data_IF_673522111023
#
_entry.id   IF_673522111023
#
_cell.length_a   1.000
_cell.length_b   1.000
_cell.length_c   1.000
_cell.angle_alpha   90.00
_cell.angle_beta   90.00
_cell.angle_gamma   90.00
#
_symmetry.space_group_name_H-M   'P 1'
#
loop_
_entity.id
_entity.type
_entity.pdbx_description
1 polymer ?
#
# COMPACT_ATOMS: atom_id res chain seq x y z
N UNK A 1 21.84 -8.38 -13.52
CA UNK A 1 20.70 -8.94 -12.79
C UNK A 1 20.56 -10.25 -12.08
N UNK A 2 20.49 -11.38 -11.57
CA UNK A 2 20.06 -12.33 -11.46
C UNK A 2 18.18 -12.76 -11.26
N UNK A 3 17.59 -13.67 -12.49
CA UNK A 3 16.64 -13.85 -11.80
C UNK A 3 16.22 -14.51 -10.91
N UNK A 4 16.96 -14.51 -9.77
CA UNK A 4 17.05 -15.08 -8.41
C UNK A 4 17.45 -13.81 -7.89
N UNK A 5 17.65 -12.82 -8.16
CA UNK A 5 17.90 -11.36 -7.14
C UNK A 5 16.54 -10.84 -7.32
N UNK A 6 15.76 -10.72 -8.65
CA UNK A 6 14.76 -10.36 -8.67
C UNK A 6 13.63 -11.36 -8.14
N UNK A 7 13.15 -12.19 -8.02
CA UNK A 7 12.42 -13.29 -6.91
C UNK A 7 12.66 -12.69 -5.28
N UNK A 8 14.19 -12.76 -4.93
CA UNK A 8 13.82 -12.44 -3.66
C UNK A 8 13.74 -10.95 -3.45
N UNK A 9 13.81 -9.84 -4.54
CA UNK A 9 13.03 -8.48 -4.21
C UNK A 9 11.51 -8.70 -4.34
N UNK A 10 11.06 -9.56 -4.60
CA UNK A 10 9.59 -9.67 -5.04
C UNK A 10 8.92 -10.57 -3.50
N UNK A 11 9.64 -10.90 -2.53
CA UNK A 11 9.40 -11.55 -1.03
C UNK A 11 9.38 -10.73 -0.18
N UNK A 12 10.09 -9.67 0.20
CA UNK A 12 10.54 -8.94 1.02
C UNK A 12 9.23 -7.78 0.99
N UNK A 13 8.47 -8.03 2.59
CA UNK A 13 7.55 -7.45 2.34
C UNK A 13 8.31 -5.65 2.86
N UNK A 14 7.56 -4.91 2.49
CA UNK A 14 7.61 -2.68 2.96
C UNK A 14 6.44 -2.88 3.63
N UNK A 15 6.66 -1.54 4.53
CA UNK A 15 5.63 -0.77 5.17
C UNK A 15 5.26 0.19 4.39
N UNK A 16 4.28 1.06 3.91
CA UNK A 16 3.97 1.99 3.05
C UNK A 16 2.81 2.64 4.04
N UNK A 17 2.30 3.88 4.16
CA UNK A 17 1.05 4.76 4.97
C UNK A 17 0.50 5.14 3.33
N UNK A 18 -0.36 4.18 3.24
CA UNK A 18 -1.18 5.77 2.41
C UNK A 18 -2.17 6.40 3.13
N UNK A 19 -2.72 8.00 2.23
CA UNK A 19 -3.75 8.68 3.22
C UNK A 19 -4.86 8.56 2.06
N UNK A 20 -5.82 7.77 2.61
CA UNK A 20 -6.98 7.72 1.44
C UNK A 20 -8.14 8.51 1.88
N UNK A 21 -9.02 9.33 1.11
CA UNK A 21 -9.89 10.36 1.76
C UNK A 21 -11.08 9.45 2.41
N UNK A 22 -11.21 9.88 3.65
CA UNK A 22 -12.31 8.88 4.80
C UNK A 22 -14.15 9.34 3.90
N UNK A 23 -14.55 10.34 3.02
CA UNK A 23 -15.69 9.86 2.37
C UNK A 23 -15.68 8.77 1.55
N UNK A 24 -14.25 8.89 0.91
CA UNK A 24 -14.62 7.47 -0.42
C UNK A 24 -14.54 6.13 0.59
N UNK A 25 -13.62 6.49 1.81
CA UNK A 25 -13.52 5.21 2.42
C UNK A 25 -14.56 4.55 3.14
N UNK A 26 -15.33 5.95 3.44
CA UNK A 26 -16.26 5.21 4.39
C UNK A 26 -17.78 4.97 3.64
N UNK A 27 -18.09 5.47 2.24
CA UNK A 27 -19.15 5.16 1.51
C UNK A 27 -18.80 3.84 0.78
N UNK A 28 -17.87 2.76 1.28
CA UNK A 28 -17.75 1.36 0.76
C UNK A 28 -17.94 0.43 1.77
N UNK A 29 -18.42 1.49 3.34
CA UNK A 29 -18.72 0.43 4.66
C UNK A 29 -17.59 0.25 5.23
N UNK A 30 -16.58 0.77 4.89
CA UNK A 30 -14.69 0.08 5.29
C UNK A 30 -14.28 -1.42 4.49
N UNK A 31 -15.29 -1.42 3.08
CA UNK A 31 -14.80 -2.69 2.83
C UNK A 31 -13.95 -2.23 1.41
N UNK A 32 -12.75 -2.99 1.42
CA UNK A 32 -11.86 -2.90 0.09
C UNK A 32 -12.99 -3.52 -1.41
N UNK A 33 -13.01 -3.48 -2.32
CA UNK A 33 -13.19 -3.80 -3.58
C UNK A 33 -12.40 -5.44 -3.69
N UNK A 34 -11.72 -5.78 -2.73
CA UNK A 34 -10.52 -7.04 -2.79
C UNK A 34 -11.39 -7.98 -1.49
N UNK A 35 -11.61 -9.17 -1.42
CA UNK A 35 -11.10 -10.34 -0.46
C UNK A 35 -9.75 -10.34 -0.09
N UNK A 36 -9.41 -11.20 1.27
CA UNK A 36 -8.32 -11.35 2.05
C UNK A 36 -7.53 -11.93 1.42
N UNK A 37 -7.97 -13.54 0.35
CA UNK A 37 -7.36 -14.31 -0.75
C UNK A 37 -6.61 -13.26 -1.88
N UNK A 38 -7.42 -12.44 -2.64
CA UNK A 38 -6.89 -11.77 -3.34
C UNK A 38 -5.68 -10.84 -2.92
N UNK A 39 -5.70 -10.13 -1.64
CA UNK A 39 -4.84 -9.48 -1.11
C UNK A 39 -3.64 -10.11 -0.95
N UNK A 40 -3.55 -11.42 -0.46
CA UNK A 40 -2.60 -12.19 -0.48
C UNK A 40 -1.86 -12.69 -1.50
N UNK A 41 -2.74 -12.63 -2.35
CA UNK A 41 -2.43 -13.47 -3.87
C UNK A 41 -1.42 -12.34 -4.75
N UNK A 42 -2.02 -10.76 -4.38
CA UNK A 42 -1.20 -9.54 -4.61
C UNK A 42 -0.27 -9.51 -4.34
N UNK A 43 0.38 -10.03 -2.89
CA UNK A 43 1.46 -10.18 -1.91
C UNK A 43 1.29 -9.02 -1.09
N UNK A 44 0.09 -8.59 -0.54
CA UNK A 44 -0.12 -7.75 0.72
C UNK A 44 -0.33 -8.68 2.11
N UNK A 45 0.32 -8.44 2.71
CA UNK A 45 0.64 -9.30 3.85
C UNK A 45 -0.36 -8.75 5.58
N UNK A 46 -0.77 -7.22 5.52
CA UNK A 46 -1.75 -6.59 6.12
C UNK A 46 -1.94 -5.44 5.67
N UNK A 47 -3.27 -4.97 6.38
CA UNK A 47 -3.37 -3.47 5.50
C UNK A 47 -4.38 -3.52 7.23
N UNK A 48 -3.58 -2.11 8.24
CA UNK A 48 -4.33 -1.86 9.32
C UNK A 48 -4.68 -0.01 8.77
N UNK A 49 -5.94 0.06 9.58
CA UNK A 49 -7.01 0.78 9.46
C UNK A 49 -7.11 1.49 10.97
N UNK A 50 -6.91 2.68 11.13
CA UNK A 50 -7.07 3.17 12.39
C UNK A 50 -8.78 2.82 12.75
N UNK A 51 -9.08 3.15 13.73
CA UNK A 51 -10.26 3.18 14.31
C UNK A 51 -11.07 4.16 14.74
N UNK A 52 -9.74 5.04 15.24
CA UNK A 52 -9.90 6.73 16.17
C UNK A 52 -9.42 7.61 15.01
N UNK A 53 -9.76 8.17 13.82
CA UNK A 53 -9.42 9.08 13.32
C UNK A 53 -9.78 10.83 13.87
N UNK A 54 -8.91 11.17 14.99
CA UNK A 54 -9.18 13.04 14.94
C UNK A 54 -9.45 13.13 13.92
N UNK A 55 -10.37 14.02 13.78
CA UNK A 55 -11.08 15.43 13.14
C UNK A 55 -9.60 16.35 12.72
N UNK A 56 -8.83 16.31 13.62
CA UNK A 56 -7.51 16.99 13.43
C UNK A 56 -6.85 17.34 12.08
N UNK A 57 -6.41 16.08 11.48
CA UNK A 57 -6.04 15.40 10.87
C UNK A 57 -6.42 16.21 9.31
N UNK A 58 -7.56 16.68 9.13
CA UNK A 58 -8.42 16.23 7.66
C UNK A 58 -9.07 15.07 7.10
N UNK A 59 -9.99 15.12 6.36
CA UNK A 59 -10.86 13.99 5.50
C UNK A 59 -9.87 12.57 5.26
N UNK A 60 -8.82 12.67 5.71
CA UNK A 60 -8.08 11.76 5.10
C UNK A 60 -6.99 10.13 6.36
N UNK A 61 -7.63 9.24 5.79
CA UNK A 61 -7.38 7.99 7.10
C UNK A 61 -6.11 7.41 6.58
N UNK A 62 -4.74 7.86 7.30
CA UNK A 62 -3.57 7.28 6.95
C UNK A 62 -4.16 5.27 7.46
N UNK A 63 -4.03 5.02 6.02
CA UNK A 63 -4.04 3.44 6.51
C UNK A 63 -2.07 2.64 5.86
N UNK A 64 -1.95 1.80 7.00
CA UNK A 64 -0.73 1.09 6.97
C UNK A 64 -0.99 -0.16 5.95
N UNK A 65 0.13 -0.52 5.31
CA UNK A 65 -0.12 -1.41 4.17
C UNK A 65 0.97 -2.20 4.44
N UNK A 66 1.57 -3.21 4.70
CA UNK A 66 2.64 -4.54 4.66
C UNK A 66 2.45 -5.11 3.32
N UNK A 67 3.53 -5.14 2.42
CA UNK A 67 3.44 -5.69 0.91
C UNK A 67 4.24 -5.65 0.45
N UNK A 68 4.56 -6.63 -0.17
CA UNK A 68 5.76 -6.99 -1.68
C UNK A 68 5.74 -5.46 -2.15
N UNK A 69 6.80 -5.51 -3.06
CA UNK A 69 6.83 -4.31 -4.07
C UNK A 69 5.59 -4.19 -5.21
N UNK A 70 5.69 -5.61 -5.70
CA UNK A 70 4.02 -5.91 -6.83
C UNK A 70 2.64 -5.44 -5.87
N UNK A 71 2.69 -5.96 -4.19
CA UNK A 71 1.53 -6.26 -3.39
C UNK A 71 1.17 -4.81 -3.13
N UNK A 72 2.46 -3.77 -3.01
CA UNK A 72 2.32 -2.30 -2.93
C UNK A 72 1.90 -1.81 -4.36
N UNK A 73 2.39 -1.80 -5.00
CA UNK A 73 1.60 -1.52 -6.44
C UNK A 73 0.03 -1.63 -6.57
N UNK A 74 -0.03 -2.93 -6.52
CA UNK A 74 -2.01 -3.60 -6.79
C UNK A 74 -2.61 -2.77 -5.63
N UNK A 75 -2.22 -2.83 -4.41
CA UNK A 75 -2.99 -2.21 -3.32
C UNK A 75 -3.01 -0.36 -3.66
N UNK A 76 -1.97 0.12 -4.40
CA UNK A 76 -2.06 1.45 -4.74
C UNK A 76 -3.48 1.76 -6.09
N UNK A 77 -3.57 0.62 -7.14
CA UNK A 77 -4.63 0.66 -8.04
C UNK A 77 -5.89 0.49 -7.20
N UNK A 78 -5.56 -0.91 -6.30
CA UNK A 78 -7.22 -0.99 -5.99
C UNK A 78 -7.85 0.13 -4.70
N UNK A 79 -6.94 1.18 -4.45
CA UNK A 79 -7.78 2.19 -3.38
C UNK A 79 -7.79 3.87 -4.46
N UNK A 80 -6.75 3.07 -5.74
CA UNK A 80 -6.91 4.48 -7.01
C UNK A 80 -6.50 5.58 -6.53
N UNK A 81 -5.04 5.41 -6.35
CA UNK A 81 -4.51 6.39 -5.85
C UNK A 81 -4.24 7.56 -6.75
N UNK A 82 -4.86 8.69 -6.58
CA UNK A 82 -4.61 9.81 -7.48
C UNK A 82 -3.85 10.45 -6.86
N UNK A 83 -3.58 10.99 -5.87
CA UNK A 83 -2.64 11.69 -5.16
C UNK A 83 -1.01 11.71 -5.78
N UNK A 84 -0.60 13.17 -6.70
CA UNK A 84 0.71 13.06 -6.88
C UNK A 84 2.01 12.66 -6.33
N UNK A 85 1.92 13.32 -4.86
CA UNK A 85 2.40 13.14 -4.12
C UNK A 85 3.03 11.68 -3.46
N UNK A 86 1.84 11.10 -2.91
CA UNK A 86 1.80 9.67 -2.65
C UNK A 86 2.69 8.96 -3.65
N UNK A 87 2.24 9.47 -5.25
CA UNK A 87 2.70 8.23 -5.98
C UNK A 87 4.36 8.71 -6.12
N UNK A 88 4.19 9.73 -6.17
CA UNK A 88 6.17 9.97 -6.23
C UNK A 88 7.08 9.20 -5.01
N UNK A 89 6.02 9.57 -3.74
CA UNK A 89 6.65 8.96 -2.81
C UNK A 89 6.72 7.45 -2.57
N UNK A 90 5.22 6.92 -3.19
CA UNK A 90 5.57 5.23 -3.69
C UNK A 90 6.71 4.58 -3.98
N UNK A 91 6.86 5.40 -5.32
CA UNK A 91 7.81 5.31 -5.99
C UNK A 91 9.02 5.38 -5.31
N UNK A 92 9.44 6.06 -4.56
CA UNK A 92 11.14 6.54 -4.07
C UNK A 92 10.77 5.49 -2.81
N UNK A 93 9.90 5.21 -2.42
CA UNK A 93 9.97 3.83 -1.16
C UNK A 93 10.62 2.47 -2.27
N UNK A 94 9.86 2.36 -3.45
CA UNK A 94 10.30 0.83 -4.13
C UNK A 94 11.56 0.88 -4.77
N UNK A 95 11.79 2.21 -4.93
CA UNK A 95 13.29 2.60 -5.82
C UNK A 95 14.14 1.70 -4.57
N UNK A 96 14.57 2.37 -3.34
CA UNK A 96 15.35 2.09 -1.89
C UNK A 96 15.25 1.15 -1.87
N UNK A 97 13.86 0.34 -1.97
CA UNK A 97 13.60 -1.02 -1.12
C UNK A 97 14.48 -1.92 -2.26
N UNK A 98 14.20 -1.50 -3.65
CA UNK A 98 15.54 -2.31 -4.37
C UNK A 98 16.75 -1.98 -3.99
N UNK A 99 17.29 -0.48 -4.33
CA UNK A 99 18.75 -0.75 -4.04
C UNK A 99 19.92 -1.08 -2.52
N UNK A 100 18.67 -1.27 -1.39
CA UNK A 100 19.22 -1.90 -0.42
C UNK A 100 19.78 -3.61 -0.30
N UNK A 101 19.47 -3.88 -1.61
CA UNK A 101 19.76 -5.77 -1.49
C UNK A 101 20.88 -5.32 -2.78
N UNK A 102 21.89 -4.78 -2.65
CA UNK A 102 23.05 -4.48 -3.38
C UNK A 102 24.66 -4.58 -2.24
#
# INVERSE_FOLDING_TARGET
MSLEDEALRDIRSIEFTFFVDAETYLMSGGELAATEDELFAAGVESVDIPTAFGHDLGDRVPVRVVATARGLRWYAGLINLHDPLQREELERVLLAHTNRSL
#
